data_IF_561026099710
#
_entry.id   IF_561026099710
#
_cell.length_a   1.000
_cell.length_b   1.000
_cell.length_c   1.000
_cell.angle_alpha   90.00
_cell.angle_beta   90.00
_cell.angle_gamma   90.00
#
_symmetry.space_group_name_H-M   'P 1'
#
loop_
_entity.id
_entity.type
_entity.pdbx_description
1 polymer ?
#
# COMPACT_ATOMS: atom_id res chain seq x y z
N UNK A 1 -1.66 17.41 16.62
CA UNK A 1 -0.57 16.72 15.72
C UNK A 1 0.15 17.27 14.71
N UNK A 2 1.65 17.40 14.57
CA UNK A 2 2.05 17.95 13.45
C UNK A 2 2.32 16.42 12.46
N UNK A 3 1.94 16.84 10.82
CA UNK A 3 2.49 15.57 10.10
C UNK A 3 4.12 15.92 10.26
N UNK A 4 4.74 14.61 10.39
CA UNK A 4 6.29 14.35 10.46
C UNK A 4 6.85 14.97 8.89
N UNK A 5 6.01 14.66 7.96
CA UNK A 5 6.94 15.08 6.83
C UNK A 5 6.52 15.95 6.06
N UNK A 6 5.35 16.61 6.23
CA UNK A 6 4.89 18.13 5.90
C UNK A 6 5.39 19.19 6.97
N UNK A 7 5.48 18.94 8.22
CA UNK A 7 5.77 19.98 9.60
C UNK A 7 4.86 20.49 9.57
N UNK A 8 3.48 20.27 9.08
CA UNK A 8 2.45 21.20 8.98
C UNK A 8 1.34 20.48 9.96
N UNK A 9 0.25 20.99 11.21
CA UNK A 9 -0.52 20.45 11.48
C UNK A 9 -1.85 19.30 10.61
N UNK A 10 -2.17 18.33 11.42
CA UNK A 10 -3.17 16.97 10.43
C UNK A 10 -4.08 18.09 10.22
N UNK A 11 -4.34 17.78 8.94
CA UNK A 11 -5.94 18.37 8.84
C UNK A 11 -7.26 17.94 9.58
N UNK A 12 -7.91 18.89 9.56
CA UNK A 12 -9.32 18.59 11.00
C UNK A 12 -10.35 18.13 9.45
N UNK A 13 -10.75 17.44 9.88
CA UNK A 13 -11.83 16.70 8.65
C UNK A 13 -13.21 16.48 9.48
N UNK A 14 -14.28 17.36 8.39
CA UNK A 14 -15.72 17.33 9.46
C UNK A 14 -16.26 16.07 8.71
N UNK A 15 -16.93 15.87 10.48
CA UNK A 15 -17.68 14.62 10.40
C UNK A 15 -19.19 14.89 10.74
N UNK A 16 -20.15 14.20 9.72
CA UNK A 16 -21.79 14.53 9.70
C UNK A 16 -22.23 13.57 11.38
N UNK A 17 -23.10 14.04 11.67
CA UNK A 17 -24.14 13.30 12.48
C UNK A 17 -24.28 11.87 12.39
N UNK A 18 -23.97 11.20 12.98
CA UNK A 18 -24.43 9.74 12.59
C UNK A 18 -23.20 8.57 12.52
N UNK A 19 -21.96 9.87 11.72
CA UNK A 19 -20.34 9.21 11.66
C UNK A 19 -20.00 7.89 12.46
N UNK A 20 -19.55 7.15 12.61
CA UNK A 20 -18.52 6.34 13.24
C UNK A 20 -16.99 7.07 13.18
N UNK A 21 -15.94 7.33 14.05
CA UNK A 21 -15.12 7.36 13.75
C UNK A 21 -14.17 6.47 15.11
N UNK A 22 -13.24 6.40 14.47
CA UNK A 22 -11.91 5.77 15.92
C UNK A 22 -11.01 6.75 15.65
N UNK A 23 -10.26 7.32 16.90
CA UNK A 23 -9.25 8.47 17.08
C UNK A 23 -8.59 7.81 18.52
N UNK A 24 -7.64 8.10 18.60
CA UNK A 24 -7.31 8.80 20.58
C UNK A 24 -7.55 9.63 21.19
N UNK A 25 -8.26 9.19 22.22
CA UNK A 25 -8.16 10.43 23.39
C UNK A 25 -7.81 11.50 23.26
N UNK A 26 -6.72 11.79 23.09
CA UNK A 26 -6.64 13.09 22.96
C UNK A 26 -6.53 14.15 21.96
N UNK A 27 -7.27 13.31 20.72
CA UNK A 27 -7.47 14.01 19.53
C UNK A 27 -8.96 14.00 19.55
N UNK A 28 -9.58 13.61 20.83
CA UNK A 28 -11.17 13.39 21.01
C UNK A 28 -11.61 14.74 21.85
N UNK A 29 -10.28 15.01 22.36
CA UNK A 29 -10.45 16.08 23.13
C UNK A 29 -10.06 17.54 22.76
N UNK A 30 -9.84 17.40 21.82
CA UNK A 30 -9.34 18.58 20.63
C UNK A 30 -10.59 18.65 19.31
N UNK A 31 -11.47 17.89 19.62
CA UNK A 31 -12.81 18.35 18.77
C UNK A 31 -13.41 18.90 18.83
N UNK A 32 -14.13 19.91 17.82
CA UNK A 32 -15.37 20.31 18.16
C UNK A 32 -16.43 19.64 17.88
N UNK A 33 -16.56 18.49 17.09
CA UNK A 33 -17.98 17.91 17.38
C UNK A 33 -18.20 17.28 18.18
N UNK A 34 -19.35 16.88 18.36
CA UNK A 34 -20.11 15.95 20.02
C UNK A 34 -19.69 14.78 19.33
N UNK A 35 -19.09 13.64 20.27
CA UNK A 35 -19.00 12.49 20.31
C UNK A 35 -19.56 11.51 21.05
N UNK A 36 -19.97 10.72 21.34
CA UNK A 36 -20.33 9.59 22.02
C UNK A 36 -19.37 8.18 22.45
N UNK A 37 -19.16 8.51 22.98
CA UNK A 37 -17.77 6.96 23.07
C UNK A 37 -18.58 5.77 23.21
N UNK A 38 -18.49 5.14 22.05
CA UNK A 38 -19.15 3.58 22.34
C UNK A 38 -18.69 2.59 22.89
N UNK A 39 -17.16 2.42 22.98
CA UNK A 39 -16.39 1.55 23.29
C UNK A 39 -14.45 2.27 23.57
N UNK A 40 -13.74 1.79 24.51
CA UNK A 40 -12.51 1.99 24.41
C UNK A 40 -11.78 0.90 23.91
N UNK A 41 -10.75 0.91 23.56
CA UNK A 41 -9.92 -0.41 22.94
C UNK A 41 -9.42 -0.51 23.93
N UNK A 42 -8.24 -1.99 23.92
CA UNK A 42 -6.97 -2.00 24.21
C UNK A 42 -6.10 -1.45 24.08
N UNK A 43 -6.02 -1.19 22.37
CA UNK A 43 -4.76 -0.64 21.89
C UNK A 43 -4.60 0.79 22.61
N UNK A 44 -2.95 1.46 22.54
CA UNK A 44 -2.74 2.30 23.01
C UNK A 44 -1.65 3.01 22.18
N UNK A 45 -1.54 4.37 22.09
CA UNK A 45 -0.92 5.35 21.44
C UNK A 45 -0.65 6.42 21.77
N UNK A 46 1.09 6.64 21.51
CA UNK A 46 1.64 8.13 22.68
C UNK A 46 0.28 9.12 22.54
N UNK A 47 -0.17 8.83 21.62
CA UNK A 47 -1.61 10.04 21.65
C UNK A 47 -2.61 9.67 22.81
N UNK A 48 -2.46 8.58 23.49
CA UNK A 48 -3.70 7.76 24.51
C UNK A 48 -4.37 6.69 23.78
N UNK A 49 -5.58 6.40 24.29
CA UNK A 49 -6.09 5.12 23.98
C UNK A 49 -6.76 5.15 22.76
N UNK A 50 -7.05 3.98 21.99
CA UNK A 50 -7.57 4.48 20.94
C UNK A 50 -9.26 3.81 21.30
N UNK A 51 -10.45 5.03 20.90
CA UNK A 51 -11.46 4.95 21.38
C UNK A 51 -12.66 4.96 19.63
N UNK A 52 -13.99 3.66 19.66
CA UNK A 52 -14.61 4.48 18.67
C UNK A 52 -15.83 5.54 19.48
N UNK A 53 -16.43 6.21 18.76
CA UNK A 53 -17.50 7.07 18.83
C UNK A 53 -18.20 7.47 17.66
N UNK A 54 -19.77 8.04 18.02
CA UNK A 54 -20.56 7.92 17.05
C UNK A 54 -20.68 9.34 17.60
N UNK A 55 -20.74 10.58 16.37
CA UNK A 55 -20.86 11.70 16.31
C UNK A 55 -22.51 11.85 16.57
N UNK A 56 -22.85 12.65 17.54
CA UNK A 56 -23.69 13.41 17.80
C UNK A 56 -24.52 14.47 17.51
N UNK A 57 -23.33 15.66 17.17
CA UNK A 57 -23.37 16.60 16.59
C UNK A 57 -22.14 16.90 15.64
N UNK A 58 -22.16 17.47 14.28
CA UNK A 58 -21.28 17.54 13.74
C UNK A 58 -20.59 18.48 13.78
N UNK A 59 -19.05 17.83 13.09
CA UNK A 59 -17.62 18.67 13.71
C UNK A 59 -16.65 18.75 13.40
N UNK A 60 -15.37 19.45 13.28
CA UNK A 60 -14.05 19.00 12.78
C UNK A 60 -13.50 18.21 13.68
N UNK A 61 -12.89 17.37 13.43
CA UNK A 61 -12.43 16.16 14.27
C UNK A 61 -10.76 15.92 13.66
N UNK A 62 -9.76 15.45 14.48
CA UNK A 62 -8.73 14.84 13.97
C UNK A 62 -8.33 13.59 14.28
N UNK A 63 -8.01 12.67 13.23
CA UNK A 63 -8.00 11.18 13.39
C UNK A 63 -6.45 11.06 13.85
N UNK A 64 -5.98 9.79 14.40
CA UNK A 64 -5.05 9.70 15.06
C UNK A 64 -5.36 8.05 15.30
N UNK A 65 -5.12 6.91 14.18
CA UNK A 65 -5.71 5.39 14.65
C UNK A 65 -4.79 4.49 14.97
N UNK A 66 -4.34 3.34 15.69
CA UNK A 66 -3.29 2.35 15.69
C UNK A 66 -2.18 2.32 14.62
N UNK A 67 -1.10 1.81 15.32
CA UNK A 67 -0.18 1.82 14.61
C UNK A 67 0.41 0.80 13.62
N UNK A 68 -0.20 -0.37 14.66
CA UNK A 68 0.03 -1.51 13.78
C UNK A 68 -0.95 -1.86 12.46
N UNK A 69 -0.82 -2.46 11.55
CA UNK A 69 -1.78 -3.19 10.59
C UNK A 69 -2.98 -3.73 11.12
N UNK A 70 -2.67 -4.88 12.47
CA UNK A 70 -3.50 -5.91 12.72
C UNK A 70 -4.52 -4.71 13.61
N UNK A 71 -4.13 -4.32 14.60
CA UNK A 71 -5.14 -3.19 15.21
C UNK A 71 -5.90 -2.51 14.39
N UNK A 72 -5.29 -1.87 13.35
CA UNK A 72 -6.02 -1.05 12.12
C UNK A 72 -7.12 -1.73 11.61
N UNK A 73 -7.24 -3.55 10.91
CA UNK A 73 -8.07 -4.53 10.75
C UNK A 73 -9.04 -4.36 12.38
N UNK A 74 -8.75 -4.61 12.99
CA UNK A 74 -9.84 -5.37 14.48
C UNK A 74 -10.52 -4.12 14.73
N UNK A 75 -9.93 -2.60 14.80
CA UNK A 75 -10.94 -1.74 14.57
C UNK A 75 -11.48 -1.61 13.93
N UNK A 76 -11.38 -1.61 12.76
CA UNK A 76 -12.23 -1.66 11.06
C UNK A 76 -13.42 -2.79 11.47
N UNK A 77 -12.77 -3.86 11.71
CA UNK A 77 -14.11 -4.88 12.32
C UNK A 77 -14.77 -4.36 13.37
N UNK A 78 -14.47 -3.77 13.82
CA UNK A 78 -15.47 -3.53 15.51
C UNK A 78 -16.60 -2.36 14.82
N UNK A 79 -15.78 -1.14 13.80
CA UNK A 79 -16.61 -0.05 13.63
C UNK A 79 -17.37 -1.18 12.22
N UNK A 80 -16.74 -1.53 12.19
CA UNK A 80 -18.36 -2.77 10.77
C UNK A 80 -19.36 -3.16 12.10
N UNK A 81 -19.51 -3.96 13.13
CA UNK A 81 -19.72 -4.64 14.16
C UNK A 81 -20.80 -3.46 14.82
N UNK A 82 -20.46 -2.37 14.90
CA UNK A 82 -21.00 -1.28 15.57
C UNK A 82 -21.93 -0.47 14.39
N UNK A 83 -22.19 -1.20 13.36
CA UNK A 83 -23.43 -0.54 12.22
C UNK A 83 -23.02 0.14 10.61
N UNK A 84 -21.30 0.51 11.08
CA UNK A 84 -20.62 1.27 9.44
C UNK A 84 -20.87 0.02 8.88
N UNK A 85 -21.69 0.70 7.27
CA UNK A 85 -21.38 0.25 6.29
C UNK A 85 -20.15 -0.23 5.16
N UNK A 86 -19.60 0.92 5.38
CA UNK A 86 -18.01 1.51 5.38
C UNK A 86 -17.55 2.15 5.90
N UNK A 87 -15.93 1.79 6.29
CA UNK A 87 -15.26 1.96 7.47
C UNK A 87 -13.48 2.73 6.01
N UNK A 88 -13.37 3.39 5.96
CA UNK A 88 -12.12 4.29 5.68
C UNK A 88 -11.00 4.45 6.67
N UNK A 89 -10.17 4.00 5.71
CA UNK A 89 -8.82 3.77 6.45
C UNK A 89 -7.90 4.99 5.88
N UNK A 90 -7.86 6.46 6.86
CA UNK A 90 -7.12 7.37 6.38
C UNK A 90 -5.86 6.58 6.12
N UNK A 91 -4.88 7.24 5.17
CA UNK A 91 -3.47 6.58 4.68
C UNK A 91 -2.77 7.39 4.99
N UNK A 92 -1.47 7.57 5.82
CA UNK A 92 0.07 8.70 5.93
C UNK A 92 0.53 8.25 4.47
N UNK A 93 1.16 9.33 4.00
CA UNK A 93 2.20 9.54 2.85
C UNK A 93 2.62 8.59 2.32
N UNK A 94 3.50 7.50 3.60
CA UNK A 94 4.29 6.57 3.38
C UNK A 94 3.85 5.24 3.94
N UNK A 95 2.26 5.13 4.55
CA UNK A 95 2.08 3.90 4.75
C UNK A 95 1.31 3.08 3.54
N UNK A 96 1.64 2.57 2.07
CA UNK A 96 1.22 1.76 1.13
C UNK A 96 0.33 0.76 1.88
N UNK A 97 1.46 0.08 2.92
CA UNK A 97 1.09 -1.25 3.67
C UNK A 97 -0.41 -1.33 4.26
N UNK A 98 -1.04 -0.45 4.09
CA UNK A 98 -2.83 -0.55 4.70
C UNK A 98 -3.44 -0.87 3.54
N UNK A 99 -2.55 -0.52 2.13
CA UNK A 99 -3.63 -1.13 0.79
C UNK A 99 -3.27 -2.96 0.74
N UNK A 100 -2.92 -3.37 1.43
CA UNK A 100 -2.57 -4.33 1.51
C UNK A 100 -3.69 -5.52 1.74
N UNK A 101 -4.35 -6.53 0.69
CA UNK A 101 -6.01 -7.35 0.83
C UNK A 101 -6.12 -7.40 2.24
N UNK A 102 -5.11 -7.76 2.95
CA UNK A 102 -5.18 -8.36 4.40
C UNK A 102 -6.18 -7.57 5.24
N UNK A 103 -6.11 -6.36 5.04
CA UNK A 103 -6.30 -4.97 5.96
C UNK A 103 -7.25 -4.07 4.90
N UNK A 104 -7.59 -3.57 3.36
CA UNK A 104 -8.49 -3.02 2.73
C UNK A 104 -9.05 -4.06 1.53
N UNK A 105 -10.15 -4.27 1.49
CA UNK A 105 -11.28 -4.27 0.59
C UNK A 105 -10.78 -3.84 -1.23
N UNK A 106 -10.50 -2.44 -1.10
CA UNK A 106 -10.34 -1.58 -2.17
C UNK A 106 -9.39 -0.44 -1.49
N UNK A 107 -8.74 -0.38 -2.47
CA UNK A 107 -7.94 0.96 -2.04
C UNK A 107 -7.88 2.32 -3.53
N UNK A 108 -8.31 3.62 -2.90
CA UNK A 108 -7.88 4.55 -3.33
C UNK A 108 -6.51 5.39 -2.92
N UNK A 109 -5.92 5.56 -4.64
CA UNK A 109 -4.33 6.39 -4.46
C UNK A 109 -4.57 7.81 -4.29
N UNK A 110 -4.35 8.64 -3.65
CA UNK A 110 -4.31 9.92 -3.26
C UNK A 110 -3.19 10.38 -3.86
N UNK A 111 -2.56 11.40 -4.69
CA UNK A 111 -1.16 12.00 -5.16
C UNK A 111 -1.48 13.49 -5.37
N UNK A 112 -0.18 14.19 -5.38
CA UNK A 112 -0.55 15.70 -5.80
C UNK A 112 0.80 16.35 -5.76
N UNK A 113 0.54 17.85 -5.66
CA UNK A 113 2.01 18.34 -6.32
C UNK A 113 2.87 18.27 -4.81
N UNK A 114 2.60 18.47 -3.75
CA UNK A 114 2.92 17.83 -1.92
C UNK A 114 4.05 17.14 -2.65
N UNK A 115 4.12 16.22 -3.40
CA UNK A 115 5.25 15.08 -3.47
C UNK A 115 6.47 15.56 -4.49
N UNK A 116 6.50 16.97 -5.04
CA UNK A 116 7.44 17.47 -6.20
C UNK A 116 6.72 18.94 -7.07
N UNK A 117 7.75 19.73 -6.43
CA UNK A 117 7.07 20.42 -7.74
C UNK A 117 7.80 20.36 -9.15
N UNK A 118 8.37 19.53 -9.77
CA UNK A 118 7.96 18.97 -11.20
C UNK A 118 7.02 18.00 -10.99
N UNK A 119 5.99 18.88 -12.17
CA UNK A 119 5.01 16.82 -12.60
C UNK A 119 4.95 16.27 -13.10
N UNK A 120 6.02 15.90 -13.97
CA UNK A 120 6.57 14.99 -14.25
C UNK A 120 6.77 13.81 -13.88
N UNK A 121 8.01 14.12 -12.56
CA UNK A 121 7.97 13.72 -11.24
C UNK A 121 6.91 12.75 -10.81
N UNK A 122 5.97 13.94 -10.68
CA UNK A 122 5.16 13.48 -9.31
C UNK A 122 3.90 11.95 -10.60
N UNK A 123 4.07 12.36 -11.50
CA UNK A 123 3.18 11.72 -12.53
C UNK A 123 4.45 9.68 -12.87
N UNK A 124 5.56 10.84 -12.86
CA UNK A 124 6.20 9.32 -12.88
C UNK A 124 5.95 8.24 -11.12
N UNK A 125 6.43 9.20 -10.37
CA UNK A 125 6.37 8.62 -8.92
C UNK A 125 4.76 8.00 -9.05
N UNK A 126 3.49 8.18 -9.40
CA UNK A 126 2.21 8.04 -9.39
C UNK A 126 2.52 7.18 -10.06
N UNK A 127 2.86 6.78 -11.61
CA UNK A 127 2.72 5.79 -12.31
C UNK A 127 3.49 4.20 -11.42
N UNK A 128 4.89 4.45 -11.37
CA UNK A 128 5.37 3.39 -9.95
C UNK A 128 4.18 3.06 -9.23
N UNK A 129 4.00 3.68 -8.50
CA UNK A 129 3.14 3.55 -7.46
C UNK A 129 1.74 2.40 -7.84
N UNK A 130 1.07 3.06 -8.94
CA UNK A 130 -0.10 2.42 -9.49
C UNK A 130 0.43 0.65 -9.99
N UNK A 131 1.59 1.11 -10.98
CA UNK A 131 2.02 -0.50 -11.46
C UNK A 131 2.40 -1.50 -10.65
N UNK A 132 3.21 -1.06 -9.42
CA UNK A 132 3.17 -1.84 -8.43
C UNK A 132 2.34 -2.53 -7.29
N UNK A 133 1.36 -1.79 -7.26
CA UNK A 133 -0.42 -2.08 -6.30
C UNK A 133 -0.77 -2.75 -7.67
N UNK A 134 -1.31 -2.61 -8.85
CA UNK A 134 -1.85 -3.67 -10.05
C UNK A 134 -0.85 -4.40 -10.46
N UNK A 135 0.36 -5.05 -9.42
CA UNK A 135 0.58 -6.60 -10.06
C UNK A 135 -0.56 -7.51 -10.61
N UNK A 136 -0.13 -8.58 -11.23
CA UNK A 136 -1.31 -9.23 -11.41
C UNK A 136 -1.12 -10.51 -10.48
N UNK A 137 -2.18 -11.29 -10.30
CA UNK A 137 -1.95 -12.14 -9.58
C UNK A 137 -1.44 -13.29 -10.01
N UNK A 138 -1.06 -14.66 -9.08
CA UNK A 138 -0.94 -16.03 -10.02
C UNK A 138 -1.90 -16.41 -10.31
N UNK A 139 -2.08 -16.75 -11.60
CA UNK A 139 -3.50 -17.91 -12.47
C UNK A 139 -3.76 -18.74 -11.70
N UNK A 140 -2.49 -19.59 -11.65
CA UNK A 140 -2.22 -21.39 -11.32
C UNK A 140 -3.27 -21.23 -9.55
N UNK A 141 -3.59 -21.96 -9.79
CA UNK A 141 -4.69 -22.12 -8.12
C UNK A 141 -3.72 -23.03 -6.89
N UNK A 142 -3.20 -23.96 -7.71
CA UNK A 142 -2.14 -25.10 -6.90
C UNK A 142 -1.00 -24.40 -6.58
N UNK A 143 -0.25 -23.87 -7.59
CA UNK A 143 0.59 -23.11 -7.12
C UNK A 143 0.63 -22.18 -6.43
N UNK A 144 -0.61 -21.08 -6.41
CA UNK A 144 -1.17 -19.81 -5.60
C UNK A 144 -1.14 -20.35 -4.00
N UNK A 145 -1.80 -21.75 -3.67
CA UNK A 145 -2.17 -22.60 -2.72
C UNK A 145 -0.59 -22.61 -1.94
N UNK A 146 0.79 -23.69 -2.66
CA UNK A 146 1.74 -23.70 -2.45
C UNK A 146 2.65 -22.32 -1.70
N UNK A 147 2.62 -21.30 -3.03
CA UNK A 147 3.13 -19.93 -2.48
C UNK A 147 2.86 -19.40 -0.96
N UNK A 148 0.92 -19.46 -0.89
CA UNK A 148 0.86 -18.97 0.32
C UNK A 148 1.16 -19.47 1.53
N UNK A 149 1.54 -21.25 1.69
CA UNK A 149 1.97 -21.98 2.63
C UNK A 149 3.66 -21.14 3.12
N UNK A 150 4.06 -21.37 1.83
CA UNK A 150 5.46 -21.11 2.11
C UNK A 150 5.74 -19.44 2.76
N UNK A 151 5.03 -18.52 2.11
CA UNK A 151 4.39 -16.77 2.83
C UNK A 151 4.48 -16.77 4.36
N UNK A 152 3.23 -17.98 4.55
CA UNK A 152 2.89 -17.86 5.62
C UNK A 152 3.86 -18.84 6.93
N UNK A 153 4.67 -19.50 6.11
CA UNK A 153 5.73 -19.76 7.24
C UNK A 153 7.07 -19.15 6.95
N UNK A 154 7.21 -17.67 6.45
CA UNK A 154 8.22 -16.94 6.69
C UNK A 154 9.52 -17.75 5.85
N UNK A 155 9.49 -18.47 4.88
CA UNK A 155 10.53 -19.17 4.03
C UNK A 155 10.13 -18.67 2.68
N UNK A 156 11.86 -18.80 2.18
CA UNK A 156 11.79 -18.85 0.82
C UNK A 156 11.93 -19.82 0.06
N UNK A 157 11.36 -19.57 -1.10
CA UNK A 157 11.25 -21.29 -2.02
C UNK A 157 11.16 -20.99 -3.71
N UNK A 158 11.69 -21.98 -3.82
CA UNK A 158 11.87 -22.40 -5.50
C UNK A 158 10.77 -23.07 -5.94
N UNK A 159 9.89 -23.16 -6.87
CA UNK A 159 8.81 -24.25 -7.09
C UNK A 159 9.26 -24.36 -8.64
N UNK A 160 9.27 -25.93 -8.91
CA UNK A 160 9.62 -26.35 -10.38
C UNK A 160 8.48 -26.28 -11.47
N UNK A 161 8.61 -26.64 -12.67
CA UNK A 161 7.63 -26.87 -13.64
C UNK A 161 6.56 -27.86 -13.10
N UNK A 162 7.19 -29.01 -11.98
CA UNK A 162 6.25 -30.32 -11.12
C UNK A 162 5.62 -29.80 -10.35
N UNK A 163 5.92 -28.43 -9.83
CA UNK A 163 5.43 -27.96 -8.69
C UNK A 163 5.85 -29.07 -7.26
N UNK A 164 7.12 -29.27 -7.61
CA UNK A 164 8.02 -29.53 -6.10
C UNK A 164 8.50 -28.10 -6.00
N UNK A 165 8.99 -28.32 -4.60
CA UNK A 165 9.12 -27.13 -3.45
C UNK A 165 10.23 -27.41 -3.32
N UNK A 166 11.74 -26.63 -3.15
CA UNK A 166 13.38 -26.59 -2.45
C UNK A 166 12.89 -25.47 -2.05
N UNK A 167 12.85 -25.52 -0.55
CA UNK A 167 13.17 -24.65 0.14
C UNK A 167 14.94 -23.69 0.54
N UNK A 168 14.69 -22.37 0.16
CA UNK A 168 16.17 -21.89 0.68
C UNK A 168 16.61 -21.69 2.14
N UNK A 169 17.15 -22.29 3.09
CA UNK A 169 17.81 -22.65 3.96
C UNK A 169 18.48 -21.04 4.69
N UNK A 170 17.37 -19.80 4.68
CA UNK A 170 18.05 -18.93 4.69
C UNK A 170 16.42 -17.80 5.00
N UNK A 171 16.84 -16.90 6.15
CA UNK A 171 15.48 -16.13 7.13
C UNK A 171 15.43 -15.19 6.13
N UNK A 172 16.02 -14.58 5.05
CA UNK A 172 15.60 -13.50 4.59
C UNK A 172 16.37 -12.88 3.36
N UNK A 173 15.78 -12.56 2.34
CA UNK A 173 15.69 -12.43 0.88
C UNK A 173 17.15 -10.67 0.86
N UNK A 174 16.70 -10.07 1.67
CA UNK A 174 17.77 -9.05 2.33
C UNK A 174 19.56 -9.47 2.19
N UNK A 175 20.14 -9.14 0.57
CA UNK A 175 21.37 -9.00 0.26
C UNK A 175 21.86 -10.79 0.59
N UNK A 176 20.92 -11.60 0.35
CA UNK A 176 20.62 -13.00 -0.23
C UNK A 176 20.43 -13.40 -1.52
N UNK A 177 20.70 -12.34 -2.43
CA UNK A 177 20.16 -12.90 -4.48
C UNK A 177 21.09 -13.57 -4.81
N UNK A 178 22.70 -13.54 -4.31
CA UNK A 178 23.69 -14.45 -5.06
C UNK A 178 23.21 -16.18 -4.41
N UNK A 179 22.77 -15.69 -3.56
CA UNK A 179 22.21 -17.85 -2.74
C UNK A 179 20.93 -17.97 -3.63
N UNK A 180 20.16 -17.29 -4.04
CA UNK A 180 19.01 -17.42 -4.04
C UNK A 180 19.22 -17.98 -5.34
N UNK A 181 20.01 -17.34 -5.89
CA UNK A 181 20.29 -17.52 -7.52
C UNK A 181 21.17 -19.15 -7.77
N UNK A 182 21.74 -19.30 -6.94
CA UNK A 182 22.10 -21.14 -6.83
C UNK A 182 21.17 -21.80 -6.58
N UNK A 183 20.07 -21.75 -6.48
CA UNK A 183 18.93 -22.27 -5.98
C UNK A 183 17.88 -22.15 -7.45
N UNK A 184 18.09 -21.49 -8.23
CA UNK A 184 17.44 -21.34 -9.32
C UNK A 184 18.01 -22.38 -10.62
N UNK A 185 17.74 -23.59 -10.89
CA UNK A 185 17.28 -24.66 -12.10
C UNK A 185 16.68 -24.22 -13.38
N UNK A 186 17.61 -25.25 -14.48
CA UNK A 186 16.58 -24.72 -15.68
C UNK A 186 14.95 -25.33 -15.38
N UNK A 187 14.61 -26.23 -14.59
CA UNK A 187 13.31 -26.65 -14.33
C UNK A 187 12.41 -25.58 -13.62
N UNK A 188 12.95 -24.50 -12.52
CA UNK A 188 12.55 -23.46 -11.83
C UNK A 188 11.51 -22.55 -12.36
N UNK A 189 9.98 -22.16 -12.05
CA UNK A 189 9.09 -21.55 -12.84
C UNK A 189 9.24 -20.70 -11.56
N UNK A 190 9.41 -20.34 -10.28
CA UNK A 190 8.52 -19.56 -9.15
C UNK A 190 9.48 -19.34 -8.86
N UNK A 191 9.87 -18.32 -7.69
CA UNK A 191 10.72 -18.11 -6.46
C UNK A 191 9.86 -17.19 -5.77
N UNK A 192 8.85 -17.55 -4.74
CA UNK A 192 8.91 -16.88 -3.28
C UNK A 192 9.36 -16.32 -2.60
N UNK A 193 8.95 -15.04 -2.64
CA UNK A 193 9.54 -14.02 -1.50
C UNK A 193 8.15 -13.85 0.09
N UNK A 194 8.83 -14.02 0.96
CA UNK A 194 7.54 -13.75 2.42
C UNK A 194 7.90 -12.39 2.05
N UNK A 195 8.76 -11.60 2.33
CA UNK A 195 9.63 -10.34 2.83
C UNK A 195 9.54 -9.55 2.05
N UNK A 196 10.13 -7.86 2.01
CA UNK A 196 10.35 -7.01 0.84
C UNK A 196 10.92 -7.47 -0.21
N UNK A 197 10.61 -6.93 -1.30
CA UNK A 197 11.45 -7.27 -2.37
C UNK A 197 12.10 -5.76 -2.79
N UNK A 198 13.45 -5.66 -2.90
CA UNK A 198 14.61 -4.50 -2.21
C UNK A 198 15.16 -4.77 -3.76
N UNK A 199 15.54 -3.18 -4.02
CA UNK A 199 17.29 -3.22 -5.19
C UNK A 199 17.91 -4.15 -5.10
N UNK A 200 18.82 -4.41 -3.94
CA UNK A 200 20.29 -5.58 -3.93
C UNK A 200 19.56 -6.84 -4.32
N UNK A 201 18.63 -7.55 -4.01
CA UNK A 201 18.12 -9.03 -3.62
C UNK A 201 17.67 -9.28 -5.29
N UNK A 202 17.52 -8.51 -6.23
CA UNK A 202 17.01 -8.22 -7.81
C UNK A 202 18.26 -8.24 -8.53
N UNK A 203 19.41 -7.40 -8.05
CA UNK A 203 20.88 -6.77 -8.63
C UNK A 203 21.59 -7.64 -8.25
N UNK A 204 21.69 -8.56 -7.18
CA UNK A 204 22.87 -10.05 -6.55
C UNK A 204 21.93 -11.45 -8.13
N UNK A 205 20.66 -11.02 -7.92
CA UNK A 205 20.15 -12.27 -8.45
C UNK A 205 20.60 -12.40 -9.81
N UNK A 206 19.78 -10.96 -10.77
CA UNK A 206 20.24 -11.07 -11.93
C UNK A 206 22.38 -11.52 -12.09
N UNK A 207 22.94 -11.32 -11.00
CA UNK A 207 24.04 -11.05 -11.35
C UNK A 207 24.60 -13.02 -11.25
N UNK A 208 23.94 -13.23 -10.83
CA UNK A 208 24.38 -14.76 -9.94
C UNK A 208 23.62 -15.48 -11.05
N UNK A 209 23.25 -15.46 -11.84
CA UNK A 209 22.77 -16.20 -13.14
C UNK A 209 21.22 -15.93 -13.92
N UNK A 210 21.45 -16.15 -15.22
CA UNK A 210 20.82 -15.75 -16.55
C UNK A 210 19.46 -16.43 -16.13
N UNK A 211 19.07 -17.71 -15.57
CA UNK A 211 18.13 -18.07 -15.68
C UNK A 211 16.59 -17.32 -14.61
N UNK A 212 17.45 -16.29 -13.78
CA UNK A 212 15.80 -15.14 -13.30
C UNK A 212 15.18 -14.60 -14.53
N UNK A 213 15.21 -14.94 -15.91
CA UNK A 213 14.45 -14.33 -16.99
C UNK A 213 13.35 -15.49 -17.01
N UNK A 214 13.41 -16.78 -16.72
CA UNK A 214 12.55 -17.99 -16.70
C UNK A 214 11.54 -18.07 -16.13
N UNK A 215 11.87 -17.37 -14.83
CA UNK A 215 11.27 -17.50 -13.65
C UNK A 215 10.51 -16.72 -13.09
N UNK A 216 8.97 -16.54 -12.77
CA UNK A 216 8.75 -15.62 -11.99
C UNK A 216 8.31 -15.21 -10.80
N UNK A 217 8.86 -14.11 -9.77
CA UNK A 217 8.87 -13.99 -8.62
C UNK A 217 7.61 -13.78 -8.41
N UNK A 218 7.38 -14.40 -6.90
CA UNK A 218 5.76 -14.45 -6.17
C UNK A 218 6.11 -13.77 -4.81
N UNK A 219 5.60 -12.42 -4.88
CA UNK A 219 5.47 -11.87 -3.47
C UNK A 219 4.32 -11.68 -3.32
N UNK A 220 4.17 -11.22 -1.33
CA UNK A 220 2.60 -11.31 -0.86
C UNK A 220 1.39 -10.28 -1.96
N UNK A 221 2.02 -9.24 -1.88
CA UNK A 221 1.38 -8.19 -2.74
C UNK A 221 1.78 -6.84 -2.74
N UNK A 222 1.54 -5.80 -3.65
CA UNK A 222 2.27 -4.94 -4.35
C UNK A 222 3.03 -4.00 -3.21
N UNK A 223 2.66 -3.84 -2.00
CA UNK A 223 2.87 -2.90 -0.85
C UNK A 223 4.46 -3.46 -0.86
N UNK A 224 5.03 -4.84 -1.06
CA UNK A 224 6.63 -5.18 -1.14
C UNK A 224 7.16 -5.04 -1.43
N UNK A 225 7.22 -4.08 -2.50
CA UNK A 225 8.33 -3.39 -3.33
C UNK A 225 8.79 -2.53 -2.95
N UNK A 226 10.12 -2.50 -2.59
CA UNK A 226 10.99 -1.09 -2.09
C UNK A 226 11.91 -1.16 -2.46
N UNK A 227 11.91 -0.91 -4.14
CA UNK A 227 12.65 -0.40 -5.51
C UNK A 227 12.31 0.69 -5.89
N UNK A 228 13.04 1.82 -6.04
CA UNK A 228 12.52 3.32 -6.80
C UNK A 228 12.26 2.86 -8.66
N UNK A 229 11.46 3.78 -8.67
CA UNK A 229 10.65 3.94 -10.23
C UNK A 229 11.33 3.12 -11.51
N UNK A 230 12.89 4.27 -11.30
CA UNK A 230 13.86 3.80 -12.17
C UNK A 230 14.65 2.89 -11.99
N UNK A 231 14.85 2.25 -10.98
CA UNK A 231 15.43 1.29 -11.01
C UNK A 231 14.68 -0.43 -11.22
N UNK A 232 13.39 -0.14 -10.82
CA UNK A 232 12.09 -0.81 -11.23
C UNK A 232 11.95 -1.08 -12.49
N UNK A 233 11.83 -0.17 -13.50
CA UNK A 233 11.76 -0.22 -14.97
C UNK A 233 13.04 -0.70 -15.46
N UNK A 234 14.30 -0.22 -14.61
CA UNK A 234 15.48 -1.23 -15.31
C UNK A 234 15.22 -2.74 -14.99
N UNK A 235 14.26 -3.25 -14.22
CA UNK A 235 14.54 -4.55 -13.90
C UNK A 235 13.51 -5.36 -14.86
N UNK A 236 12.61 -4.61 -14.81
CA UNK A 236 11.04 -5.13 -15.55
C UNK A 236 11.78 -5.17 -16.82
N UNK A 237 12.62 -4.12 -17.95
CA UNK A 237 13.08 -4.15 -19.31
C UNK A 237 14.67 -5.50 -19.43
N UNK A 238 14.81 -5.42 -18.07
CA UNK A 238 15.73 -7.00 -18.04
C UNK A 238 15.23 -8.17 -18.16
N UNK A 239 13.90 -8.01 -17.94
CA UNK A 239 13.11 -9.54 -17.78
C UNK A 239 12.57 -10.28 -17.00
N UNK A 240 12.80 -9.26 -15.50
CA UNK A 240 12.40 -9.34 -14.20
C UNK A 240 11.16 -9.69 -14.56
N UNK A 241 10.42 -10.54 -13.53
CA UNK A 241 9.10 -10.81 -13.71
C UNK A 241 8.39 -11.10 -12.44
N UNK A 242 7.69 -10.03 -12.15
CA UNK A 242 7.28 -10.34 -10.72
C UNK A 242 5.28 -10.44 -10.59
N UNK A 243 4.94 -11.27 -9.68
CA UNK A 243 3.87 -11.83 -9.27
C UNK A 243 3.05 -11.71 -8.16
N UNK A 244 2.27 -11.70 -7.44
CA UNK A 244 1.33 -11.51 -6.49
C UNK A 244 1.07 -12.92 -6.11
N UNK A 245 0.64 -12.57 -4.68
CA UNK A 245 0.04 -13.71 -4.23
C UNK A 245 -1.50 -13.01 -4.13
N UNK A 246 -1.42 -12.36 -3.65
CA UNK A 246 -3.14 -11.60 -3.09
C UNK A 246 -2.87 -9.62 -3.87
N UNK A 247 -3.94 -9.87 -4.76
CA UNK A 247 -3.98 -8.91 -5.49
C UNK A 247 -4.69 -7.70 -5.05
N UNK A 248 -4.19 -5.86 -4.92
CA UNK A 248 -4.52 -5.20 -4.56
C UNK A 248 -5.57 -4.80 -5.55
N UNK A 249 -6.90 -3.90 -5.10
CA UNK A 249 -7.91 -3.65 -5.80
C UNK A 249 -7.59 -1.94 -5.65
N UNK A 250 -7.17 -1.93 -6.64
CA UNK A 250 -6.79 -0.19 -6.45
C UNK A 250 -8.12 0.36 -8.09
N UNK A 251 -9.33 0.95 -6.81
CA UNK A 251 -10.01 1.40 -7.74
C UNK A 251 -10.66 2.82 -8.16
N UNK A 252 -9.76 3.81 -7.59
CA UNK A 252 -9.51 5.01 -8.22
C UNK A 252 -8.23 5.98 -7.76
N UNK A 253 -7.73 7.19 -8.74
CA UNK A 253 -6.90 7.74 -7.87
C UNK A 253 -7.10 9.04 -7.95
N UNK A 254 -7.04 9.92 -7.00
CA UNK A 254 -7.05 11.50 -6.63
C UNK A 254 -6.12 11.90 -6.61
N UNK A 255 -6.48 13.36 -7.37
CA UNK A 255 -5.10 14.49 -7.36
C UNK A 255 -5.05 15.94 -6.63
N UNK A 256 -4.95 16.03 -6.23
CA UNK A 256 -4.56 17.37 -5.31
C UNK A 256 -3.69 18.49 -6.16
N UNK A 257 -3.60 19.32 -7.31
CA UNK A 257 -2.91 20.06 -7.89
C UNK A 257 -1.96 20.89 -6.81
N UNK A 258 -2.56 20.85 -5.68
CA UNK A 258 -2.00 22.22 -4.84
C UNK A 258 -1.38 21.31 -3.74
N UNK A 259 -0.20 22.57 -3.32
CA UNK A 259 0.82 21.72 -2.05
C UNK A 259 0.73 22.82 -0.95
N UNK A 260 0.78 22.11 -0.15
CA UNK A 260 0.96 22.62 1.27
C UNK A 260 1.83 24.40 1.34
N UNK A 261 3.21 23.93 0.75
CA UNK A 261 4.18 25.15 0.71
C UNK A 261 3.87 26.15 -0.45
N UNK A 262 2.44 26.60 -0.78
CA UNK A 262 1.95 27.37 -1.73
C UNK A 262 2.43 27.74 -3.23
N UNK A 263 2.63 26.55 -3.67
CA UNK A 263 2.80 26.52 -5.24
C UNK A 263 1.51 25.49 -5.27
N UNK A 264 1.00 25.15 -7.14
CA UNK A 264 0.52 24.37 -7.85
C UNK A 264 0.68 23.85 -8.76
N UNK A 265 0.22 23.15 -9.83
CA UNK A 265 0.14 22.81 -10.70
C UNK A 265 -1.27 23.54 -11.74
N UNK A 266 -1.14 23.62 -12.91
CA UNK A 266 -2.20 23.85 -13.45
C UNK A 266 -3.53 22.78 -13.73
N UNK A 267 -4.75 22.49 -12.72
CA UNK A 267 -5.45 21.73 -12.36
C UNK A 267 -5.55 20.91 -13.42
N UNK A 268 -6.44 21.56 -14.63
CA UNK A 268 -6.73 20.77 -16.15
C UNK A 268 -5.82 20.32 -16.36
N UNK A 269 -4.36 21.16 -16.70
CA UNK A 269 -3.37 20.21 -17.42
C UNK A 269 -2.42 18.89 -16.32
N UNK A 270 -2.49 18.90 -15.36
CA UNK A 270 -2.62 17.73 -14.57
C UNK A 270 -3.22 16.86 -14.72
N UNK A 271 -4.54 16.71 -14.48
CA UNK A 271 -5.76 15.98 -14.92
C UNK A 271 -5.36 15.30 -16.28
N UNK A 272 -5.09 15.93 -17.12
CA UNK A 272 -5.29 15.67 -18.50
C UNK A 272 -4.10 14.57 -19.09
N UNK A 273 -2.88 15.24 -18.13
CA UNK A 273 -1.48 14.45 -18.40
C UNK A 273 -1.72 12.86 -17.61
N UNK A 274 -2.13 13.40 -16.42
CA UNK A 274 -2.34 12.01 -15.18
C UNK A 274 -3.55 10.56 -16.15
N UNK A 275 -4.61 11.10 -16.70
CA UNK A 275 -5.28 10.57 -17.50
C UNK A 275 -4.78 10.26 -18.92
N UNK A 276 -3.71 10.60 -19.08
CA UNK A 276 -3.46 10.00 -20.87
C UNK A 276 -2.26 8.93 -20.51
N UNK A 277 -1.61 8.84 -19.31
CA UNK A 277 -0.51 7.71 -18.53
C UNK A 277 -1.15 6.63 -18.04
N UNK A 278 -2.56 7.17 -17.40
CA UNK A 278 -3.63 5.85 -16.44
C UNK A 278 -4.94 5.91 -17.32
N UNK A 279 -4.78 5.23 -17.79
CA UNK A 279 -6.16 5.02 -18.93
C UNK A 279 -7.20 3.86 -18.49
N UNK A 280 -6.66 3.06 -17.76
CA UNK A 280 -7.44 1.83 -17.32
C UNK A 280 -7.71 1.73 -15.42
N UNK A 281 -7.65 2.74 -14.95
CA UNK A 281 -8.40 2.99 -13.37
C UNK A 281 -8.43 4.88 -13.94
N UNK A 282 -10.21 5.18 -12.92
CA UNK A 282 -10.73 6.39 -12.94
C UNK A 282 -9.23 7.23 -12.80
N UNK A 283 -9.13 8.48 -12.81
CA UNK A 283 -8.28 9.86 -12.00
C UNK A 283 -9.19 10.69 -12.03
N UNK A 284 -9.33 11.04 -11.34
CA UNK A 284 -10.33 12.34 -11.02
C UNK A 284 -9.56 13.15 -10.29
N UNK A 285 -9.82 14.61 -10.15
CA UNK A 285 -9.62 16.00 -9.07
C UNK A 285 -11.16 16.50 -8.49
N UNK A 286 -10.80 15.85 -6.73
CA UNK A 286 -12.15 15.84 -6.23
C UNK A 286 -12.75 17.48 -6.21
N UNK A 287 -11.69 18.28 -6.60
CA UNK A 287 -11.86 19.91 -6.60
C UNK A 287 -12.36 21.09 -7.35
N UNK A 288 -12.52 19.97 -9.01
CA UNK A 288 -12.80 20.69 -9.84
C UNK A 288 -14.06 19.84 -10.33
N UNK A 289 -15.08 19.15 -9.47
CA UNK A 289 -16.28 18.37 -9.44
C UNK A 289 -16.05 17.28 -10.90
N UNK A 290 -17.20 16.50 -11.00
CA UNK A 290 -17.34 15.73 -11.93
C UNK A 290 -17.76 16.55 -13.39
N UNK A 291 -16.74 17.00 -14.64
CA UNK A 291 -17.25 17.46 -14.97
C UNK A 291 -17.30 16.44 -16.26
#
# INVERSE_FOLDING_TARGET
SIDIVTETEKPSIFVEEGTLIATSTKMLEQSDANIEILTVTEYRTPLGEIIIGRVKDGGYVQIAGPQLLSEVKEVSDMMLSLGAKVVIIDGALDRLSQAAPTISEATILSTGAVLSRDMNKVIEETLHTVNTLSLQQIEDEGVREIAREIIDNNEIGVIDEDNNVEIIPIKTALNAGYIIGEYIRDNSKYLVLPGSLVKSTLEDLIQSTRKYKNIEIIIKDGTKIFIESKDWLRFMRQGVKVKVLDKINLIAITINPYAPSGYYFQPKEFLSKMKSYISHIPVMDLMLGSE
#
